data_IF_574346250884
#
_entry.id   IF_574346250884
#
_cell.length_a   1.000
_cell.length_b   1.000
_cell.length_c   1.000
_cell.angle_alpha   90.00
_cell.angle_beta   90.00
_cell.angle_gamma   90.00
#
_symmetry.space_group_name_H-M   'P 1'
#
loop_
_entity.id
_entity.type
_entity.pdbx_description
1 polymer ?
#
# COMPACT_ATOMS: atom_id res chain seq x y z
N UNK A 1 -17.01 -15.97 11.89
CA UNK A 1 -16.99 -15.87 10.36
C UNK A 1 -16.15 -14.59 10.11
N UNK A 2 -14.86 -14.92 10.08
CA UNK A 2 -13.59 -13.90 9.98
C UNK A 2 -14.29 -12.82 9.01
N UNK A 3 -14.18 -11.57 8.99
CA UNK A 3 -14.60 -10.81 8.10
C UNK A 3 -13.36 -9.61 7.25
N UNK A 4 -13.35 -9.33 6.38
CA UNK A 4 -12.33 -8.69 6.03
C UNK A 4 -12.86 -7.14 5.43
N UNK A 5 -12.14 -5.84 5.72
CA UNK A 5 -12.62 -5.18 5.79
C UNK A 5 -11.40 -4.04 5.06
N UNK A 6 -11.93 -3.44 3.96
CA UNK A 6 -11.46 -2.25 2.88
C UNK A 6 -11.55 -0.63 2.98
N UNK A 7 -10.05 -0.47 2.62
CA UNK A 7 -9.94 0.72 2.95
C UNK A 7 -8.92 1.37 1.23
N UNK A 8 -9.87 2.05 1.06
CA UNK A 8 -9.23 2.65 -0.55
C UNK A 8 -8.33 3.98 -0.07
N UNK A 9 -7.02 4.15 -0.38
CA UNK A 9 -6.05 5.32 0.05
C UNK A 9 -5.59 5.24 -1.72
N UNK A 10 -5.93 6.65 -2.10
CA UNK A 10 -5.76 7.42 -3.07
C UNK A 10 -3.98 8.51 -2.65
N UNK A 11 -3.53 7.85 -4.07
CA UNK A 11 -1.79 9.13 -3.66
C UNK A 11 -1.83 9.49 -5.07
N UNK A 12 -1.63 10.78 -4.75
CA UNK A 12 -1.79 11.93 -5.60
C UNK A 12 -0.62 11.89 -6.36
N UNK A 13 -0.46 12.72 -8.03
CA UNK A 13 0.41 12.31 -8.76
C UNK A 13 1.49 12.91 -7.54
N UNK A 14 2.88 12.86 -8.13
CA UNK A 14 4.55 12.80 -7.65
C UNK A 14 4.69 13.35 -6.32
N UNK A 15 3.20 12.56 -5.40
CA UNK A 15 2.98 12.71 -4.19
C UNK A 15 3.59 11.55 -3.39
N UNK A 16 3.87 11.51 -2.31
CA UNK A 16 4.40 10.26 -1.12
C UNK A 16 3.49 10.26 -0.27
N UNK A 17 3.24 8.67 0.11
CA UNK A 17 2.42 8.36 1.64
C UNK A 17 3.64 8.10 2.57
N UNK A 18 3.88 8.37 3.88
CA UNK A 18 5.07 8.07 4.94
C UNK A 18 4.43 6.53 5.24
N UNK A 19 5.68 5.43 5.41
CA UNK A 19 5.11 4.26 5.88
C UNK A 19 5.19 4.49 7.30
N UNK A 20 4.07 3.64 7.74
CA UNK A 20 3.98 3.52 9.36
C UNK A 20 3.92 1.73 9.21
N UNK A 21 4.65 0.90 9.89
CA UNK A 21 4.58 -0.73 9.77
C UNK A 21 3.59 -1.28 10.91
N UNK A 22 3.05 -0.26 11.64
CA UNK A 22 2.27 -0.75 12.48
C UNK A 22 0.58 -0.44 11.97
N UNK A 23 0.37 -0.10 10.96
CA UNK A 23 -0.67 0.31 10.28
C UNK A 23 -0.74 -0.72 9.28
N UNK A 24 0.79 -1.22 8.45
CA UNK A 24 0.18 -1.98 7.64
C UNK A 24 0.72 -3.61 7.93
N UNK A 25 0.43 -4.21 9.30
CA UNK A 25 0.58 -5.21 9.63
C UNK A 25 -0.34 -5.87 9.61
N UNK A 26 -0.02 -7.35 8.87
CA UNK A 26 -1.42 -8.24 8.37
C UNK A 26 -2.37 -7.77 7.25
N UNK A 27 -1.79 -6.50 6.43
CA UNK A 27 -2.60 -5.57 5.57
C UNK A 27 -2.40 -6.50 4.39
N UNK A 28 -2.68 -6.63 3.44
CA UNK A 28 -3.20 -6.92 1.75
C UNK A 28 -3.02 -5.71 1.45
N UNK A 29 -2.39 -5.32 -0.17
CA UNK A 29 -2.51 -4.34 -0.96
C UNK A 29 -2.33 -4.47 -2.30
N UNK A 30 -3.72 -4.55 -3.06
CA UNK A 30 -3.60 -4.42 -4.21
C UNK A 30 -3.85 -2.96 -4.94
N UNK A 31 -2.90 -2.54 -5.74
CA UNK A 31 -2.75 -1.76 -6.41
C UNK A 31 -3.97 -1.66 -7.49
N UNK A 32 -5.30 -0.63 -7.38
CA UNK A 32 -6.41 -0.73 -8.43
C UNK A 32 -6.31 -0.08 -9.63
N UNK A 33 -5.40 1.40 -9.57
CA UNK A 33 -5.28 2.09 -10.65
C UNK A 33 -4.04 2.82 -10.33
N UNK A 34 -3.75 3.35 -11.80
CA UNK A 34 -2.41 3.98 -11.41
C UNK A 34 -1.11 2.99 -11.09
N UNK A 35 -0.26 3.75 -10.93
CA UNK A 35 1.06 2.98 -9.97
C UNK A 35 1.80 3.61 -8.97
N UNK A 36 2.57 2.73 -8.31
CA UNK A 36 3.77 3.11 -7.22
C UNK A 36 4.68 2.58 -6.94
N UNK A 37 5.70 3.55 -6.50
CA UNK A 37 7.07 3.30 -6.06
C UNK A 37 7.33 3.26 -4.80
N UNK A 38 7.68 2.12 -4.14
CA UNK A 38 8.25 0.83 -2.45
C UNK A 38 9.72 2.27 -2.57
N UNK A 39 9.71 2.35 -1.68
CA UNK A 39 11.05 3.59 -1.50
C UNK A 39 11.07 3.25 0.63
N UNK A 40 12.56 1.80 0.19
CA UNK A 40 12.57 1.19 1.21
C UNK A 40 14.32 2.35 2.09
N UNK A 41 14.48 2.44 3.25
CA UNK A 41 15.01 3.24 3.67
C UNK A 41 16.28 3.29 3.21
N UNK A 42 17.05 2.49 3.02
CA UNK A 42 18.11 1.91 2.76
C UNK A 42 18.47 1.75 0.97
N UNK A 43 17.49 2.36 0.06
CA UNK A 43 17.43 3.29 -1.02
C UNK A 43 16.78 2.10 -2.02
N UNK A 44 16.37 0.82 -1.53
CA UNK A 44 16.15 -0.02 -2.66
C UNK A 44 14.65 0.57 -2.86
N UNK A 45 14.61 0.38 -4.67
CA UNK A 45 12.98 1.30 -5.11
C UNK A 45 12.73 -0.01 -5.70
N UNK A 46 10.98 0.10 -5.80
CA UNK A 46 10.38 -0.99 -6.82
C UNK A 46 8.89 -0.40 -7.28
N UNK A 47 8.49 -0.65 -8.30
CA UNK A 47 7.75 0.12 -9.38
C UNK A 47 6.50 -0.80 -9.36
N UNK A 48 5.43 -1.13 -8.99
CA UNK A 48 4.13 -2.17 -9.13
C UNK A 48 3.24 -1.31 -9.94
N UNK A 49 2.27 -2.08 -10.98
CA UNK A 49 1.05 -1.10 -11.45
C UNK A 49 -0.22 -1.48 -11.26
N UNK A 50 -1.61 -1.28 -11.25
CA UNK A 50 -2.90 -1.64 -11.05
C UNK A 50 -2.43 -3.29 -11.65
N UNK A 51 -3.43 -3.86 -10.73
CA UNK A 51 -3.30 -6.01 -10.85
C UNK A 51 -2.27 -6.35 -9.29
N UNK A 52 -0.69 -5.00 -9.11
CA UNK A 52 -0.20 -5.85 -8.43
C UNK A 52 -1.17 -6.32 -6.87
N UNK A 53 -0.48 -7.40 -6.45
CA UNK A 53 -0.82 -7.67 -5.20
C UNK A 53 0.62 -7.49 -3.93
N UNK A 54 0.58 -7.31 -2.99
CA UNK A 54 1.58 -6.64 -2.04
C UNK A 54 1.56 -6.53 -0.60
N UNK A 55 2.50 -6.45 0.14
CA UNK A 55 2.25 -6.22 1.48
C UNK A 55 3.23 -5.32 1.95
N UNK A 56 3.34 -4.50 2.45
CA UNK A 56 3.85 -3.20 3.52
C UNK A 56 4.77 -3.39 4.04
N UNK A 57 4.52 -4.58 5.10
CA UNK A 57 5.18 -5.20 6.34
C UNK A 57 6.38 -5.64 6.19
N UNK A 58 7.64 -5.40 7.35
CA UNK A 58 8.87 -5.91 6.79
C UNK A 58 10.25 -5.70 6.09
N UNK A 59 9.16 -4.45 5.04
CA UNK A 59 10.43 -4.34 3.69
C UNK A 59 11.36 -3.61 3.72
N UNK A 60 11.38 -2.76 5.27
CA UNK A 60 11.94 -1.41 5.60
C UNK A 60 11.60 -0.48 4.96
N UNK A 61 10.52 0.09 4.59
CA UNK A 61 9.53 0.90 3.54
C UNK A 61 9.76 2.01 4.63
N UNK A 62 9.82 2.92 3.79
CA UNK A 62 10.00 4.88 4.05
C UNK A 62 9.34 5.32 3.78
N UNK A 63 8.33 5.11 2.59
CA UNK A 63 7.22 5.76 2.12
C UNK A 63 6.98 4.51 0.81
N UNK A 64 5.57 5.09 0.23
CA UNK A 64 4.64 4.76 -0.82
C UNK A 64 4.50 5.72 -2.04
N UNK A 65 5.72 6.10 -3.31
CA UNK A 65 5.10 7.08 -3.91
C UNK A 65 4.82 6.96 -5.17
N UNK A 66 3.80 8.06 -5.63
CA UNK A 66 3.39 7.64 -7.31
C UNK A 66 4.09 9.03 -7.96
N UNK A 67 5.04 7.52 -8.82
CA UNK A 67 5.77 8.48 -9.95
C UNK A 67 5.35 8.59 -11.07
N UNK A 68 3.64 8.36 -11.14
CA UNK A 68 2.96 8.98 -12.65
C UNK A 68 2.23 10.18 -12.55
N UNK A 69 1.51 10.62 -13.66
CA UNK A 69 1.27 11.92 -13.60
C UNK A 69 -0.17 11.81 -13.33
N UNK A 70 -0.82 10.63 -13.15
CA UNK A 70 -2.79 10.43 -12.67
C UNK A 70 -2.20 10.14 -11.24
N UNK A 71 -3.33 10.09 -10.23
CA UNK A 71 -3.38 9.58 -8.97
C UNK A 71 -3.49 8.11 -9.55
N UNK A 72 -2.73 7.42 -8.26
CA UNK A 72 -2.51 6.09 -7.93
C UNK A 72 -3.74 5.98 -7.12
N UNK A 73 -3.94 4.68 -6.69
CA UNK A 73 -5.04 4.01 -5.88
C UNK A 73 -4.81 2.37 -5.11
N UNK A 74 -4.47 2.45 -4.31
CA UNK A 74 -3.87 1.12 -3.23
C UNK A 74 -5.06 0.79 -2.46
N UNK A 75 -5.64 -0.05 -2.82
CA UNK A 75 -7.05 -0.85 -1.50
C UNK A 75 -6.08 -1.73 -0.29
N UNK A 76 -6.04 -1.08 0.81
CA UNK A 76 -5.67 -1.82 1.94
C UNK A 76 -7.05 -2.96 2.25
N UNK A 77 -6.31 -4.61 2.50
CA UNK A 77 -7.36 -5.04 2.97
C UNK A 77 -7.29 -6.09 3.94
N UNK A 78 -7.65 -5.62 5.10
CA UNK A 78 -7.14 -6.37 6.26
C UNK A 78 -8.31 -7.37 6.68
N UNK A 79 -8.37 -8.60 7.87
CA UNK A 79 -8.73 -9.49 8.68
C UNK A 79 -9.61 -8.53 9.85
N UNK A 80 -10.82 -8.66 9.68
CA UNK A 80 -11.58 -8.28 11.42
C UNK A 80 -11.73 -9.13 11.83
N UNK A 81 -11.34 -9.97 13.08
CA UNK A 81 -12.39 -10.34 14.04
C UNK A 81 -13.80 -10.34 14.63
N UNK A 82 -14.49 -11.12 13.97
CA UNK A 82 -15.55 -11.25 14.74
C UNK A 82 -15.21 -11.73 16.12
N UNK A 83 -15.76 -10.32 16.80
CA UNK A 83 -15.60 -10.48 18.33
C UNK A 83 -17.42 -11.07 18.34
N UNK A 84 -17.40 -12.27 18.93
CA UNK A 84 -18.61 -12.85 19.05
C UNK A 84 -18.82 -12.61 20.62
#
# INVERSE_FOLDING_TARGET
>A
MDRFDRRRITIEAGTSRPHDEDEWRGVLVLVEAGEIELRCALGGRRRFRAGAVLWFSGLDLREVHNPGVDRAVVVAVSRTRSTG
#
